data_IF_668332871055
#
_entry.id   IF_668332871055
#
_cell.length_a   1.000
_cell.length_b   1.000
_cell.length_c   1.000
_cell.angle_alpha   90.00
_cell.angle_beta   90.00
_cell.angle_gamma   90.00
#
_symmetry.space_group_name_H-M   'P 1'
#
loop_
_entity.id
_entity.type
_entity.pdbx_description
1 polymer ?
#
# COMPACT_ATOMS: atom_id res chain seq x y z
N UNK A 1 -30.98 1.84 -30.40
CA UNK A 1 -29.51 2.84 -30.15
C UNK A 1 -29.64 3.16 -29.09
N UNK A 2 -28.79 3.13 -27.90
CA UNK A 2 -29.21 3.72 -26.24
C UNK A 2 -28.86 4.87 -26.56
N UNK A 3 -28.68 6.19 -26.12
CA UNK A 3 -28.46 7.36 -25.99
C UNK A 3 -26.97 7.10 -24.61
N UNK A 4 -25.84 7.50 -24.80
CA UNK A 4 -24.78 7.45 -24.10
C UNK A 4 -25.59 8.55 -22.71
N UNK A 5 -25.71 7.79 -21.67
CA UNK A 5 -25.88 8.31 -20.43
C UNK A 5 -23.85 8.88 -20.07
N UNK A 6 -23.96 10.17 -19.84
CA UNK A 6 -23.22 10.56 -18.93
C UNK A 6 -22.80 9.39 -17.52
N UNK A 7 -21.97 9.28 -17.02
CA UNK A 7 -21.49 8.76 -15.90
C UNK A 7 -22.53 9.55 -14.77
N UNK A 8 -22.99 9.31 -13.52
CA UNK A 8 -23.89 9.61 -12.40
C UNK A 8 -22.40 10.74 -11.80
N UNK A 9 -21.10 10.31 -11.35
CA UNK A 9 -20.65 11.31 -10.83
C UNK A 9 -20.49 12.49 -11.74
N UNK A 10 -19.94 12.49 -12.89
CA UNK A 10 -20.25 14.31 -13.66
C UNK A 10 -21.35 14.56 -13.59
N UNK A 11 -22.40 14.19 -13.53
CA UNK A 11 -23.61 15.48 -13.06
C UNK A 11 -23.57 15.68 -12.01
N UNK A 12 -23.02 15.23 -10.74
CA UNK A 12 -23.32 15.61 -9.32
C UNK A 12 -21.91 16.75 -9.61
N UNK A 13 -21.29 16.58 -10.21
CA UNK A 13 -19.76 17.62 -10.19
C UNK A 13 -19.88 18.56 -11.01
N UNK A 14 -20.79 18.68 -12.21
CA UNK A 14 -20.76 19.80 -12.65
C UNK A 14 -19.83 20.26 -14.05
N UNK A 15 -19.05 19.05 -13.99
CA UNK A 15 -18.00 19.02 -14.21
C UNK A 15 -17.90 18.51 -15.90
N UNK A 16 -19.23 18.08 -16.70
CA UNK A 16 -19.71 17.65 -17.79
C UNK A 16 -19.19 18.96 -18.89
N UNK A 17 -18.94 20.08 -18.58
CA UNK A 17 -18.63 20.71 -19.79
C UNK A 17 -17.02 21.13 -20.00
N UNK A 18 -16.56 20.49 -18.77
CA UNK A 18 -15.06 20.68 -18.75
C UNK A 18 -14.19 19.37 -18.93
N UNK A 19 -15.12 18.55 -19.58
CA UNK A 19 -14.49 17.01 -19.84
C UNK A 19 -14.50 16.61 -21.17
N UNK A 20 -13.96 15.75 -21.92
CA UNK A 20 -14.52 15.20 -22.97
C UNK A 20 -14.75 13.49 -22.32
N UNK A 21 -15.71 12.86 -22.22
CA UNK A 21 -15.97 11.83 -22.11
C UNK A 21 -16.07 10.50 -23.45
N UNK A 22 -15.44 9.53 -23.63
CA UNK A 22 -15.29 8.09 -24.57
C UNK A 22 -15.79 6.99 -23.07
N UNK A 23 -16.75 6.42 -23.93
CA UNK A 23 -17.02 4.88 -23.69
C UNK A 23 -16.68 4.07 -24.84
N UNK A 24 -16.27 3.29 -24.70
CA UNK A 24 -16.08 1.76 -25.55
C UNK A 24 -16.55 0.87 -25.30
N UNK A 25 -17.19 -0.18 -25.90
CA UNK A 25 -17.95 -1.51 -25.77
C UNK A 25 -17.60 -2.41 -26.65
N UNK A 26 -16.70 -3.46 -26.31
CA UNK A 26 -16.72 -4.75 -27.16
C UNK A 26 -17.10 -5.72 -27.07
N UNK A 27 -18.16 -5.78 -27.99
CA UNK A 27 -19.37 -7.08 -28.11
C UNK A 27 -19.11 -8.02 -28.07
N UNK A 28 -17.57 -8.64 -29.14
CA UNK A 28 -17.27 -9.93 -28.69
C UNK A 28 -16.62 -10.90 -27.91
N UNK A 29 -16.58 -11.88 -28.09
CA UNK A 29 -15.93 -13.19 -26.47
C UNK A 29 -14.84 -13.59 -27.41
N UNK A 30 -14.62 -13.53 -28.91
CA UNK A 30 -13.27 -14.08 -28.94
C UNK A 30 -11.69 -13.50 -29.10
N UNK A 31 -11.92 -12.39 -28.63
CA UNK A 31 -10.55 -11.41 -28.73
C UNK A 31 -10.19 -11.24 -27.09
N UNK A 32 -10.06 -12.13 -26.11
CA UNK A 32 -9.45 -12.02 -24.61
C UNK A 32 -8.03 -12.03 -25.21
N UNK A 33 -7.61 -12.95 -25.86
CA UNK A 33 -6.05 -12.81 -25.75
C UNK A 33 -5.61 -11.60 -26.40
N UNK A 34 -6.21 -11.36 -27.49
CA UNK A 34 -5.52 -9.84 -28.19
C UNK A 34 -5.88 -8.62 -26.70
N UNK A 35 -6.82 -9.00 -26.52
CA UNK A 35 -6.65 -7.90 -25.09
C UNK A 35 -5.68 -7.95 -24.24
N UNK A 36 -5.56 -8.98 -23.70
CA UNK A 36 -4.53 -9.61 -22.40
C UNK A 36 -2.95 -9.41 -23.25
N UNK A 37 -2.75 -9.57 -24.49
CA UNK A 37 -1.51 -8.74 -25.12
C UNK A 37 -1.39 -7.51 -25.09
N UNK A 38 -2.27 -6.80 -25.45
CA UNK A 38 -2.62 -5.36 -25.65
C UNK A 38 -2.41 -4.76 -24.18
N UNK A 39 -3.08 -5.67 -23.01
CA UNK A 39 -2.85 -4.66 -21.65
C UNK A 39 -1.33 -5.58 -21.53
N UNK A 40 -0.41 -6.58 -21.92
CA UNK A 40 0.79 -6.34 -21.69
C UNK A 40 1.69 -5.48 -22.31
N UNK A 41 1.40 -5.19 -23.48
CA UNK A 41 2.50 -4.15 -24.17
C UNK A 41 2.01 -2.91 -23.57
N UNK A 42 0.57 -2.50 -23.03
CA UNK A 42 0.42 -0.97 -22.71
C UNK A 42 0.92 -0.56 -20.88
N UNK A 43 1.11 -1.78 -20.31
CA UNK A 43 1.39 -1.92 -18.75
C UNK A 43 2.64 -2.91 -19.08
N UNK A 44 3.73 -2.62 -18.23
CA UNK A 44 4.66 -3.23 -17.26
C UNK A 44 4.60 -4.09 -16.37
N UNK A 45 3.38 -5.22 -16.58
CA UNK A 45 3.03 -5.92 -16.01
C UNK A 45 4.05 -7.37 -15.18
N UNK A 46 5.08 -7.76 -16.08
CA UNK A 46 6.22 -7.96 -14.84
C UNK A 46 6.80 -7.41 -13.59
N UNK A 47 7.13 -6.11 -13.97
CA UNK A 47 7.27 -5.51 -13.06
C UNK A 47 6.73 -4.92 -11.81
N UNK A 48 5.44 -5.06 -12.34
CA UNK A 48 4.50 -4.30 -10.88
C UNK A 48 4.65 -5.80 -10.12
N UNK A 49 4.16 -7.23 -10.86
CA UNK A 49 4.72 -8.31 -10.43
C UNK A 49 5.93 -8.41 -9.37
N UNK A 50 6.88 -7.61 -10.05
CA UNK A 50 8.44 -7.76 -9.57
C UNK A 50 7.80 -6.90 -8.14
N UNK A 51 7.22 -6.06 -8.20
CA UNK A 51 7.21 -5.37 -7.11
C UNK A 51 6.02 -5.61 -5.88
N UNK A 52 5.45 -6.57 -6.23
CA UNK A 52 4.20 -7.16 -5.27
C UNK A 52 5.13 -8.82 -4.58
N UNK A 53 6.15 -9.33 -5.44
CA UNK A 53 6.98 -10.18 -5.39
C UNK A 53 7.88 -9.43 -3.82
N UNK A 54 8.45 -8.53 -4.57
CA UNK A 54 9.44 -8.08 -2.89
C UNK A 54 8.79 -7.29 -1.72
N UNK A 55 7.26 -6.83 -1.63
CA UNK A 55 6.96 -6.84 -1.35
C UNK A 55 6.50 -7.87 0.12
N UNK A 56 6.28 -8.92 -0.46
CA UNK A 56 5.65 -10.13 -0.31
C UNK A 56 6.98 -10.86 0.40
N UNK A 57 8.22 -10.87 0.25
CA UNK A 57 9.17 -11.04 0.92
C UNK A 57 9.74 -10.43 1.53
N UNK A 58 9.57 -9.49 1.83
CA UNK A 58 9.72 -8.43 2.49
C UNK A 58 9.23 -8.44 4.17
N UNK A 59 7.51 -8.34 3.62
CA UNK A 59 6.71 -8.35 4.98
C UNK A 59 6.17 -9.84 5.31
N UNK A 60 6.48 -10.82 4.71
CA UNK A 60 6.49 -12.13 5.07
C UNK A 60 6.94 -12.42 6.36
N UNK A 61 8.68 -12.23 6.69
CA UNK A 61 9.60 -12.34 7.96
C UNK A 61 8.36 -11.98 9.44
N UNK A 62 8.43 -10.48 8.71
CA UNK A 62 7.64 -9.61 9.93
C UNK A 62 6.06 -9.96 10.66
N UNK A 63 5.40 -10.42 9.76
CA UNK A 63 4.12 -10.93 9.57
C UNK A 63 4.61 -12.23 10.71
N UNK A 64 5.33 -13.29 10.71
CA UNK A 64 5.18 -14.25 11.58
C UNK A 64 6.16 -13.74 12.96
N UNK A 65 6.85 -12.84 13.42
CA UNK A 65 7.36 -12.32 14.25
C UNK A 65 6.40 -11.51 15.03
N UNK A 66 5.61 -10.72 13.62
CA UNK A 66 4.25 -10.24 14.89
C UNK A 66 3.22 -10.84 15.01
N UNK A 67 3.49 -12.56 15.12
CA UNK A 67 2.10 -13.32 15.50
C UNK A 67 2.46 -14.03 16.69
N UNK A 68 4.01 -13.98 16.84
CA UNK A 68 4.67 -14.35 18.15
C UNK A 68 4.79 -13.08 19.30
N UNK A 69 5.28 -12.38 18.61
CA UNK A 69 4.94 -10.90 19.55
C UNK A 69 4.32 -10.63 20.60
N UNK A 70 4.37 -10.84 21.64
CA UNK A 70 3.92 -10.23 23.17
C UNK A 70 3.27 -9.00 23.62
N UNK A 71 2.58 -8.33 24.32
CA UNK A 71 2.22 -7.07 24.38
C UNK A 71 3.30 -5.91 25.04
N UNK A 72 4.82 -6.67 25.41
CA UNK A 72 5.95 -6.11 25.51
C UNK A 72 6.69 -5.49 24.74
N UNK A 73 6.86 -6.61 23.50
CA UNK A 73 7.51 -6.42 22.74
C UNK A 73 6.93 -5.25 21.64
N UNK A 74 5.48 -4.99 21.60
CA UNK A 74 4.38 -4.17 20.73
C UNK A 74 3.98 -3.20 21.18
N UNK A 75 4.67 -2.40 21.81
CA UNK A 75 4.63 -0.97 22.13
C UNK A 75 3.99 -0.36 20.76
N UNK A 76 2.81 0.45 21.58
CA UNK A 76 2.50 1.87 20.76
C UNK A 76 3.22 2.38 19.64
N UNK A 77 4.48 3.26 20.02
CA UNK A 77 5.23 3.17 19.59
C UNK A 77 5.75 2.56 17.85
N UNK A 78 6.34 1.45 18.20
CA UNK A 78 6.54 -0.01 17.42
C UNK A 78 5.59 0.30 16.35
N UNK A 79 4.42 -0.13 16.56
CA UNK A 79 3.41 -0.21 16.26
C UNK A 79 2.94 0.76 15.14
N UNK A 80 3.16 1.81 15.81
CA UNK A 80 3.04 3.17 14.34
C UNK A 80 4.20 3.22 13.65
N UNK A 81 5.37 3.11 13.64
CA UNK A 81 6.29 2.59 13.00
C UNK A 81 6.10 1.50 11.92
N UNK A 82 5.60 0.23 12.47
CA UNK A 82 5.29 -1.17 11.44
C UNK A 82 3.79 -0.16 10.66
N UNK A 83 2.84 0.26 11.07
CA UNK A 83 1.96 0.80 10.45
C UNK A 83 2.27 1.77 9.28
N UNK A 84 3.20 2.66 9.49
CA UNK A 84 3.82 3.71 8.61
C UNK A 84 4.56 3.02 7.47
N UNK A 85 5.26 2.28 8.00
CA UNK A 85 6.02 1.31 7.05
C UNK A 85 5.58 1.04 6.15
N UNK A 86 4.73 -0.11 6.24
CA UNK A 86 4.08 -1.19 5.81
C UNK A 86 3.27 -0.04 4.91
N UNK A 87 2.13 0.69 4.99
CA UNK A 87 1.24 1.51 4.48
C UNK A 87 2.38 2.59 3.54
N UNK A 88 3.46 2.93 3.70
CA UNK A 88 4.46 3.47 2.80
C UNK A 88 4.73 2.90 1.43
N UNK A 89 5.35 1.20 2.18
CA UNK A 89 5.57 0.28 0.78
C UNK A 89 4.55 0.23 0.19
N UNK A 90 3.44 -0.67 0.46
CA UNK A 90 1.95 -0.71 0.14
C UNK A 90 1.64 0.11 -1.10
N UNK A 91 1.54 1.24 -0.45
CA UNK A 91 0.94 2.55 -1.72
C UNK A 91 1.89 2.05 -2.94
N UNK A 92 3.11 2.58 -2.47
CA UNK A 92 4.14 2.65 -3.53
C UNK A 92 4.13 1.39 -5.11
N UNK A 93 3.95 0.14 -4.47
CA UNK A 93 3.44 -0.83 -5.17
C UNK A 93 1.92 -0.33 -5.69
N UNK A 94 0.80 -0.12 -5.22
CA UNK A 94 -0.24 -0.24 -5.55
C UNK A 94 -0.58 1.18 -6.88
N UNK A 95 -0.22 2.13 -6.47
CA UNK A 95 0.35 3.36 -7.48
C UNK A 95 0.52 3.22 -8.71
N UNK A 96 1.53 1.95 -9.22
CA UNK A 96 2.08 1.19 -10.04
C UNK A 96 0.82 0.26 -10.88
N UNK A 97 -0.03 -0.17 -9.75
CA UNK A 97 -1.19 -1.51 -10.02
C UNK A 97 -2.04 -0.57 -11.12
N UNK A 98 -2.45 -0.93 -12.71
CA UNK A 98 -3.07 -0.23 -13.40
C UNK A 98 -4.76 -0.91 -12.64
N UNK A 99 -4.85 -1.28 -12.08
CA UNK A 99 -5.88 -1.92 -11.01
C UNK A 99 -7.20 -2.73 -12.15
N UNK A 100 -6.39 -3.55 -13.01
CA UNK A 100 -7.20 -4.34 -14.23
C UNK A 100 -7.92 -5.33 -13.72
N UNK A 101 -9.04 -5.67 -13.63
CA UNK A 101 -9.97 -7.09 -13.70
C UNK A 101 -9.11 -8.43 -13.91
N UNK A 102 -9.21 -9.10 -12.76
CA UNK A 102 -8.78 -10.39 -13.18
C UNK A 102 -8.22 -11.29 -14.31
N UNK A 103 -9.30 -11.20 -15.32
CA UNK A 103 -9.83 -12.04 -16.10
C UNK A 103 -8.26 -11.52 -17.24
N UNK A 104 -7.87 -10.18 -16.94
CA UNK A 104 -6.69 -9.74 -17.77
C UNK A 104 -5.21 -9.92 -16.94
N UNK A 105 -4.95 -10.30 -15.75
CA UNK A 105 -4.01 -10.55 -15.26
C UNK A 105 -3.19 -11.81 -15.75
N UNK A 106 -2.18 -11.60 -15.50
CA UNK A 106 -1.01 -13.41 -15.50
C UNK A 106 -1.44 -14.47 -14.02
N UNK A 107 -1.03 -15.20 -14.99
CA UNK A 107 -1.73 -16.43 -13.86
C UNK A 107 -1.08 -16.48 -12.54
N UNK A 108 0.27 -16.25 -11.90
CA UNK A 108 0.64 -16.08 -11.34
C UNK A 108 0.49 -14.63 -10.78
N UNK A 109 0.00 -13.76 -10.42
CA UNK A 109 -0.68 -12.82 -10.24
C UNK A 109 -0.55 -12.54 -8.22
N UNK A 110 0.54 -12.36 -8.02
CA UNK A 110 0.60 -11.49 -6.30
C UNK A 110 -0.06 -10.66 -5.63
N UNK A 111 -0.65 -10.12 -6.26
CA UNK A 111 -1.22 -8.82 -5.98
C UNK A 111 -2.11 -9.06 -4.64
N UNK A 112 -2.93 -10.22 -4.71
CA UNK A 112 -3.95 -10.20 -3.70
C UNK A 112 -3.16 -11.05 -2.49
N UNK A 113 -2.16 -11.44 -2.60
CA UNK A 113 -1.78 -12.00 -1.49
C UNK A 113 -1.00 -11.14 -1.20
N UNK A 114 -0.26 -10.02 -1.41
CA UNK A 114 0.58 -8.95 -0.69
C UNK A 114 -0.82 -7.84 -0.31
N UNK A 115 -1.94 -7.88 -0.37
CA UNK A 115 -3.20 -7.14 -0.20
C UNK A 115 -3.41 -7.91 1.04
N UNK A 116 -3.49 -9.20 1.03
CA UNK A 116 -3.77 -10.38 2.10
C UNK A 116 -3.00 -9.95 3.04
N UNK A 117 -1.49 -10.17 2.90
CA UNK A 117 -0.39 -9.39 3.97
C UNK A 117 -0.27 -8.29 4.31
N UNK A 118 -0.73 -7.23 3.93
CA UNK A 118 -0.96 -5.65 4.12
C UNK A 118 -2.13 -5.51 4.94
N UNK A 119 -3.10 -6.29 5.00
CA UNK A 119 -4.19 -6.06 5.86
C UNK A 119 -4.21 -7.02 7.37
N UNK A 120 -3.57 -8.12 7.05
CA UNK A 120 -3.18 -8.88 8.34
C UNK A 120 -2.25 -8.27 9.16
N UNK A 121 -1.43 -7.73 8.56
CA UNK A 121 -0.23 -7.06 9.73
C UNK A 121 -1.03 -5.61 10.21
N UNK A 122 -1.38 -4.68 9.16
CA UNK A 122 -2.50 -3.54 9.43
C UNK A 122 -3.10 -4.19 10.46
N UNK A 123 -4.02 -4.68 10.81
CA UNK A 123 -5.30 -4.79 11.67
C UNK A 123 -4.32 -5.39 13.19
N UNK A 124 -3.22 -6.24 13.10
CA UNK A 124 -2.13 -6.58 13.92
C UNK A 124 -1.67 -5.23 14.78
N UNK A 125 -0.98 -4.11 14.00
CA UNK A 125 -0.81 -2.90 14.82
C UNK A 125 -1.32 -1.55 14.54
N UNK A 126 -2.75 -1.92 14.50
CA UNK A 126 -3.77 -0.63 14.29
C UNK A 126 -4.32 -0.21 15.40
N UNK A 127 -4.65 -0.95 16.53
CA UNK A 127 -5.37 -0.62 17.87
C UNK A 127 -3.89 -0.10 18.30
N UNK A 128 -2.79 -0.56 18.58
CA UNK A 128 -1.77 0.58 19.93
C UNK A 128 -1.10 1.69 18.32
N UNK A 129 -0.98 1.49 17.23
CA UNK A 129 -0.18 2.50 16.84
C UNK A 129 -1.48 3.76 16.86
N UNK A 130 -2.96 3.75 16.62
CA UNK A 130 -3.90 4.65 16.98
C UNK A 130 -3.93 5.22 18.63
N UNK A 131 -3.68 4.20 19.36
CA UNK A 131 -3.36 4.70 20.76
C UNK A 131 -2.44 5.98 20.95
N UNK A 132 -0.72 5.65 19.90
CA UNK A 132 0.42 6.31 20.14
C UNK A 132 -0.19 7.53 19.41
N UNK A 133 -0.86 7.68 18.14
CA UNK A 133 -1.40 9.07 17.80
C UNK A 133 -2.04 9.89 18.15
N UNK A 134 -3.12 9.15 19.09
CA UNK A 134 -4.36 9.63 19.88
C UNK A 134 -3.15 10.32 21.26
N UNK A 135 -2.21 9.64 21.61
CA UNK A 135 -1.30 10.29 22.62
C UNK A 135 -1.42 11.39 22.34
N UNK A 136 -0.01 11.07 21.25
CA UNK A 136 0.63 12.00 20.67
C UNK A 136 -0.23 13.53 20.42
N UNK A 137 -1.14 13.29 19.57
CA UNK A 137 -2.45 14.43 18.83
C UNK A 137 -2.50 15.51 19.57
N UNK A 138 -2.73 14.69 20.96
CA UNK A 138 -3.53 15.34 22.17
C UNK A 138 -2.31 16.87 22.68
N UNK A 139 -1.09 15.83 22.50
CA UNK A 139 -0.12 17.18 23.22
C UNK A 139 0.29 18.30 22.17
N UNK A 140 -0.05 17.89 20.78
CA UNK A 140 0.06 18.94 19.82
C UNK A 140 -1.13 20.24 20.15
N UNK A 141 -1.68 20.12 20.62
CA UNK A 141 -2.97 21.06 20.80
C UNK A 141 -2.32 21.76 21.94
N UNK A 142 -1.21 21.42 22.98
CA UNK A 142 -0.92 22.76 23.60
C UNK A 142 0.39 23.25 23.22
N UNK A 143 0.86 22.72 22.47
CA UNK A 143 2.10 23.44 21.58
C UNK A 143 2.29 23.29 19.95
N UNK A 144 1.45 24.08 19.01
CA UNK A 144 1.33 24.98 17.98
C UNK A 144 2.70 25.80 17.71
N UNK A 145 3.61 26.12 18.08
CA UNK A 145 4.87 26.49 18.03
C UNK A 145 5.74 25.92 16.98
N UNK A 146 6.03 27.02 15.66
CA UNK A 146 5.88 26.06 14.66
C UNK A 146 7.49 25.87 14.34
N UNK A 147 8.31 25.45 15.57
CA UNK A 147 9.45 25.71 15.69
C UNK A 147 10.72 24.03 15.29
N UNK A 148 10.22 23.39 15.34
CA UNK A 148 11.00 22.02 15.42
C UNK A 148 10.90 21.09 14.55
N UNK A 149 10.21 20.65 13.01
CA UNK A 149 10.33 20.48 12.25
C UNK A 149 11.28 20.03 11.90
N UNK A 150 12.48 20.26 12.33
CA UNK A 150 14.14 20.12 11.91
C UNK A 150 14.63 18.54 12.80
N UNK A 151 14.37 17.37 13.21
CA UNK A 151 15.08 16.52 13.58
C UNK A 151 14.42 15.35 13.27
N UNK A 152 13.99 15.22 12.18
CA UNK A 152 13.57 13.90 11.52
C UNK A 152 14.72 13.33 10.33
N UNK A 153 15.78 14.57 10.16
CA UNK A 153 16.28 14.61 8.69
C UNK A 153 17.73 13.80 8.39
N UNK A 154 18.67 12.70 9.53
CA UNK A 154 19.19 11.69 8.99
C UNK A 154 18.97 10.25 8.52
N UNK A 155 17.78 9.79 9.19
CA UNK A 155 17.35 7.89 8.81
C UNK A 155 16.72 7.64 8.00
N UNK A 156 16.22 8.93 6.93
CA UNK A 156 15.13 8.25 5.95
C UNK A 156 16.46 8.42 4.51
N UNK A 157 17.85 8.76 4.86
CA UNK A 157 18.70 8.84 3.24
C UNK A 157 19.26 7.25 3.28
N UNK A 158 18.93 6.74 4.34
CA UNK A 158 20.16 5.43 4.35
C UNK A 158 19.04 3.87 4.25
N UNK A 159 17.75 4.11 4.60
CA UNK A 159 16.83 3.21 4.62
C UNK A 159 16.46 2.82 3.35
N UNK A 160 16.70 3.64 1.89
CA UNK A 160 16.80 2.39 0.73
C UNK A 160 17.50 1.96 -0.09
N UNK A 161 18.40 0.99 1.26
CA UNK A 161 19.11 0.01 0.80
C UNK A 161 18.68 -1.13 1.44
N UNK A 162 17.91 -1.47 1.09
CA UNK A 162 17.39 -3.03 1.77
C UNK A 162 18.27 -3.64 2.85
N UNK A 163 17.63 -4.20 4.38
CA UNK A 163 18.72 -4.89 5.52
C UNK A 163 18.33 -4.70 6.89
N UNK A 164 17.61 -3.07 6.86
CA UNK A 164 17.49 -2.60 8.55
C UNK A 164 16.16 -3.03 8.81
N UNK A 165 14.97 -3.34 8.57
CA UNK A 165 13.94 -4.07 9.10
C UNK A 165 13.97 -5.59 9.44
N UNK A 166 14.82 -6.11 9.32
CA UNK A 166 15.47 -7.14 10.46
C UNK A 166 16.11 -7.31 11.27
N UNK A 167 17.26 -6.34 11.09
CA UNK A 167 17.66 -6.11 12.47
C UNK A 167 17.55 -5.35 13.83
N UNK A 168 16.81 -4.65 13.43
CA UNK A 168 16.14 -3.82 14.97
C UNK A 168 14.94 -4.53 15.69
N UNK A 169 14.26 -5.75 14.78
CA UNK A 169 13.66 -6.67 15.87
C UNK A 169 14.48 -7.99 16.09
N UNK A 170 15.55 -8.35 15.72
CA UNK A 170 16.60 -8.92 15.81
C UNK A 170 17.40 -8.70 17.11
N UNK A 171 17.40 -7.33 17.43
CA UNK A 171 18.27 -7.32 18.75
C UNK A 171 17.69 -7.02 19.87
N UNK A 172 16.49 -7.25 19.94
CA UNK A 172 15.65 -7.21 21.17
C UNK A 172 15.18 -8.86 21.95
N UNK A 173 16.34 -9.29 21.33
CA UNK A 173 16.42 -11.28 21.62
C UNK A 173 17.28 -11.31 22.20
N UNK A 174 18.55 -10.92 22.25
CA UNK A 174 19.92 -11.47 22.55
C UNK A 174 20.40 -9.98 24.18
N UNK A 175 19.56 -9.78 24.22
CA UNK A 175 19.92 -8.95 25.57
C UNK A 175 19.60 -9.50 27.00
N UNK A 176 18.78 -10.75 26.61
CA UNK A 176 18.99 -11.22 28.41
C UNK A 176 19.92 -12.78 28.21
#
# INVERSE_FOLDING_TARGET
MRKPTSPPCLASSNASEQVIYFRADYPYNRSEQTLRQMVANCWSLSEVAGYYHEFIVSFRPLMALLREADEQELTPLRCFQIKLLLIHFFRRVVLKDPLLPDALLPAQWEGQIARNLCINIYQRVDRAATEYVSAFGRNLHRHLTCTQCRLLSPLWRTAARSHYILRSLRYARVSD
#
